data_IF_611797156089
#
_entry.id   IF_611797156089
#
_cell.length_a   1.000
_cell.length_b   1.000
_cell.length_c   1.000
_cell.angle_alpha   90.00
_cell.angle_beta   90.00
_cell.angle_gamma   90.00
#
_symmetry.space_group_name_H-M   'P 1'
#
loop_
_entity.id
_entity.type
_entity.pdbx_description
1 polymer ?
#
# COMPACT_ATOMS: atom_id res chain seq x y z
N UNK A 1 25.61 12.17 -21.82
CA UNK A 1 23.85 12.17 -21.77
C UNK A 1 22.98 12.91 -21.53
N UNK A 2 22.64 13.76 -22.69
CA UNK A 2 22.15 14.63 -23.19
C UNK A 2 20.51 14.96 -23.43
N UNK A 3 20.04 15.07 -21.73
CA UNK A 3 18.58 15.34 -21.62
C UNK A 3 18.15 16.18 -22.55
N UNK A 4 16.81 15.07 -23.37
CA UNK A 4 15.73 15.93 -23.85
C UNK A 4 15.27 16.85 -23.53
N UNK A 5 15.47 18.02 -23.66
CA UNK A 5 14.51 19.32 -22.39
C UNK A 5 13.38 19.33 -23.42
N UNK A 6 12.12 19.19 -23.08
CA UNK A 6 11.05 19.93 -23.79
C UNK A 6 11.27 21.29 -23.92
N UNK A 7 10.54 21.81 -25.22
CA UNK A 7 10.63 23.00 -25.29
C UNK A 7 9.75 24.04 -23.67
N UNK A 8 10.17 24.75 -23.71
CA UNK A 8 9.44 25.76 -22.72
C UNK A 8 8.23 26.42 -23.50
N UNK A 9 7.25 26.63 -22.94
CA UNK A 9 6.54 27.91 -23.35
C UNK A 9 6.03 28.97 -21.99
N UNK A 10 6.72 29.89 -22.89
CA UNK A 10 6.49 31.18 -21.46
C UNK A 10 5.04 31.23 -20.99
N UNK A 11 5.21 31.32 -19.77
CA UNK A 11 3.65 31.54 -19.32
C UNK A 11 3.91 32.92 -18.26
N UNK A 12 3.22 33.46 -18.55
CA UNK A 12 3.26 34.96 -17.90
C UNK A 12 3.49 34.72 -16.31
N UNK A 13 4.63 34.86 -16.09
CA UNK A 13 5.02 34.84 -14.42
C UNK A 13 3.99 35.87 -13.67
N UNK A 14 3.00 35.13 -13.13
CA UNK A 14 2.25 35.69 -11.91
C UNK A 14 2.99 35.88 -10.59
N UNK A 15 2.89 37.62 -10.56
CA UNK A 15 3.94 38.17 -9.09
C UNK A 15 3.51 37.65 -8.28
N UNK A 16 4.49 37.65 -6.94
CA UNK A 16 4.48 36.41 -5.75
C UNK A 16 3.39 37.26 -5.18
N UNK A 17 2.38 36.21 -4.37
CA UNK A 17 1.08 36.69 -3.83
C UNK A 17 1.54 37.26 -2.11
N UNK A 18 0.71 38.83 -2.63
CA UNK A 18 0.36 39.15 -1.23
C UNK A 18 0.36 38.33 0.46
N UNK A 19 1.23 38.63 1.42
CA UNK A 19 1.06 37.71 2.70
C UNK A 19 -0.73 37.77 3.19
N UNK A 20 -0.91 36.69 2.88
CA UNK A 20 -2.37 36.20 2.65
C UNK A 20 -2.70 35.46 4.00
N UNK A 21 -4.17 36.06 5.23
CA UNK A 21 -4.00 36.14 6.46
C UNK A 21 -4.60 34.17 6.68
N UNK A 22 -3.64 33.62 7.41
CA UNK A 22 -3.31 32.21 7.61
C UNK A 22 -4.74 31.54 8.49
N UNK A 23 -5.27 30.49 7.64
CA UNK A 23 -6.09 29.94 8.32
C UNK A 23 -5.56 28.54 8.75
N UNK A 24 -6.18 27.85 10.14
CA UNK A 24 -5.84 26.48 10.27
C UNK A 24 -6.05 25.28 9.80
N UNK A 25 -7.07 25.51 8.58
CA UNK A 25 -6.80 24.63 7.54
C UNK A 25 -5.84 24.45 6.33
N UNK A 26 -5.08 25.35 6.66
CA UNK A 26 -3.80 25.54 5.71
C UNK A 26 -2.63 24.94 6.17
N UNK A 27 -2.53 24.97 7.42
CA UNK A 27 -1.37 23.39 8.13
C UNK A 27 -2.23 22.47 7.98
N UNK A 28 -2.99 22.09 7.51
CA UNK A 28 -3.10 21.02 7.97
C UNK A 28 -3.23 19.95 6.23
N UNK A 29 -3.67 20.68 5.07
CA UNK A 29 -3.53 20.25 4.35
C UNK A 29 -2.62 21.13 2.73
N UNK A 30 -2.55 22.34 3.02
CA UNK A 30 -1.62 23.56 1.97
C UNK A 30 -0.66 23.95 2.53
N UNK A 31 0.61 24.01 1.78
CA UNK A 31 2.01 24.41 2.39
C UNK A 31 1.52 26.12 2.40
N UNK A 32 1.86 26.99 3.44
CA UNK A 32 1.87 28.32 3.17
C UNK A 32 2.83 29.21 2.23
N UNK A 33 2.16 30.28 1.10
CA UNK A 33 2.32 31.04 0.27
C UNK A 33 2.07 30.44 -0.86
N UNK A 34 0.91 29.31 -1.31
CA UNK A 34 0.87 28.62 -2.74
C UNK A 34 -0.28 30.01 -3.38
N UNK A 35 -0.18 30.17 -4.51
CA UNK A 35 -0.83 31.15 -5.49
C UNK A 35 -2.27 30.16 -5.50
N UNK A 36 -2.82 31.09 -5.77
CA UNK A 36 -4.53 30.61 -6.36
C UNK A 36 -4.26 28.98 -7.34
N UNK A 37 -3.40 29.74 -8.34
CA UNK A 37 -3.56 28.39 -9.35
C UNK A 37 -2.52 27.33 -9.25
N UNK A 38 -1.69 27.35 -8.13
CA UNK A 38 -1.05 26.44 -7.51
C UNK A 38 -1.98 25.26 -7.07
N UNK A 39 -2.85 26.32 -5.61
CA UNK A 39 -4.22 25.65 -5.19
C UNK A 39 -5.09 24.82 -6.41
N UNK A 40 -5.35 25.08 -7.27
CA UNK A 40 -6.27 25.06 -7.87
C UNK A 40 -5.80 23.91 -8.27
N UNK A 41 -4.20 23.60 -9.00
CA UNK A 41 -3.80 22.64 -9.80
C UNK A 41 -3.51 21.31 -8.48
N UNK A 42 -3.29 21.68 -7.51
CA UNK A 42 -3.03 20.55 -6.41
C UNK A 42 -4.58 20.08 -5.96
N UNK A 43 -5.70 20.77 -6.10
CA UNK A 43 -6.47 20.43 -5.48
C UNK A 43 -7.06 19.85 -6.62
N UNK A 44 -7.25 19.43 -7.85
CA UNK A 44 -7.18 18.49 -9.22
C UNK A 44 -6.53 17.44 -8.84
N UNK A 45 -5.35 18.18 -8.49
CA UNK A 45 -4.68 16.35 -8.53
C UNK A 45 -5.00 15.24 -7.47
N UNK A 46 -5.25 16.14 -6.31
CA UNK A 46 -5.58 15.38 -5.17
C UNK A 46 -6.85 14.87 -5.29
N UNK A 47 -7.78 15.13 -6.03
CA UNK A 47 -9.38 14.84 -6.85
C UNK A 47 -9.06 13.23 -7.27
N UNK A 48 -7.92 13.32 -8.08
CA UNK A 48 -7.65 12.34 -8.42
C UNK A 48 -6.42 11.72 -8.37
N UNK A 49 -5.36 11.73 -8.21
CA UNK A 49 -4.31 10.94 -7.85
C UNK A 49 -4.17 10.00 -6.30
N UNK A 50 -5.11 10.94 -5.45
CA UNK A 50 -5.19 10.69 -4.34
C UNK A 50 -6.68 9.41 -3.95
N UNK A 51 -7.41 10.04 -4.64
CA UNK A 51 -8.96 9.61 -4.30
C UNK A 51 -8.25 7.80 -5.04
N UNK A 52 -8.15 7.79 -6.34
CA UNK A 52 -7.75 6.81 -7.26
C UNK A 52 -6.75 5.68 -6.48
N UNK A 53 -5.66 7.05 -6.10
CA UNK A 53 -4.92 6.07 -4.51
C UNK A 53 -5.04 5.34 -3.45
N UNK A 54 -5.96 5.96 -3.30
CA UNK A 54 -6.89 5.50 -1.98
C UNK A 54 -7.94 4.29 -2.80
N UNK A 55 -8.27 4.14 -3.70
CA UNK A 55 -9.38 3.42 -3.96
C UNK A 55 -8.96 1.99 -4.33
N UNK A 56 -7.54 2.77 -5.04
CA UNK A 56 -6.76 1.43 -5.62
C UNK A 56 -6.40 0.79 -4.62
N UNK A 57 -5.41 1.16 -3.64
CA UNK A 57 -4.69 0.66 -2.77
C UNK A 57 -5.87 -0.57 -1.76
N UNK A 58 -7.31 0.52 -1.35
CA UNK A 58 -7.86 0.03 -0.68
C UNK A 58 -8.91 -1.47 -1.30
N UNK A 59 -8.68 -1.60 -2.53
CA UNK A 59 -8.90 -2.90 -3.59
C UNK A 59 -8.33 -3.80 -3.12
N UNK A 60 -6.69 -3.53 -3.25
CA UNK A 60 -5.61 -4.05 -3.30
C UNK A 60 -6.00 -4.97 -2.01
N UNK A 61 -6.14 -4.39 -1.16
CA UNK A 61 -6.40 -5.02 0.32
C UNK A 61 -7.32 -5.18 0.50
N UNK A 62 -7.89 -5.48 0.19
CA UNK A 62 -9.67 -5.89 0.41
C UNK A 62 -9.49 -7.41 -0.62
N UNK A 63 -8.97 -7.28 -1.44
CA UNK A 63 -8.52 -8.46 -2.02
C UNK A 63 -7.68 -9.68 -1.44
N UNK A 64 -6.54 -9.33 -0.89
CA UNK A 64 -5.98 -9.80 0.22
C UNK A 64 -6.63 -10.25 1.48
N UNK A 65 -7.22 -9.58 1.90
CA UNK A 65 -8.13 -9.91 3.07
C UNK A 65 -9.58 -10.70 2.77
N UNK A 66 -9.97 -10.40 1.67
CA UNK A 66 -10.83 -11.63 1.59
C UNK A 66 -10.58 -13.13 1.06
N UNK A 67 -9.11 -13.05 0.57
CA UNK A 67 -8.80 -14.62 0.80
C UNK A 67 -8.62 -14.82 2.07
N UNK A 68 -8.28 -14.20 2.79
CA UNK A 68 -7.79 -14.60 4.36
C UNK A 68 -8.95 -15.66 4.90
N UNK A 69 -10.19 -14.70 4.76
CA UNK A 69 -11.61 -15.01 5.11
C UNK A 69 -12.06 -15.80 4.61
N UNK A 70 -11.95 -16.03 3.35
CA UNK A 70 -12.69 -16.80 1.98
C UNK A 70 -11.90 -18.56 2.45
N UNK A 71 -10.31 -18.60 2.63
CA UNK A 71 -9.85 -19.55 3.30
C UNK A 71 -11.00 -20.35 4.74
N UNK A 72 -10.99 -19.45 5.46
CA UNK A 72 -11.70 -19.94 6.55
C UNK A 72 -13.04 -19.77 6.48
N UNK A 73 -14.17 -19.52 5.71
CA UNK A 73 -15.23 -19.71 5.34
C UNK A 73 -16.03 -21.10 4.81
N UNK A 74 -14.79 -21.75 4.03
CA UNK A 74 -15.45 -23.40 3.91
C UNK A 74 -14.24 -23.55 2.03
N UNK A 75 -13.27 -22.08 1.88
CA UNK A 75 -12.14 -22.50 0.56
C UNK A 75 -11.85 -23.33 1.28
N UNK A 76 -11.43 -23.84 2.11
CA UNK A 76 -10.25 -24.76 2.66
C UNK A 76 -11.24 -26.27 2.69
N UNK A 77 -12.32 -26.76 2.65
CA UNK A 77 -12.75 -27.88 2.74
C UNK A 77 -13.40 -28.13 1.30
N UNK A 78 -13.31 -27.18 0.65
CA UNK A 78 -14.06 -27.08 -0.93
C UNK A 78 -12.96 -27.33 -2.04
N UNK A 79 -11.28 -27.23 -1.63
CA UNK A 79 -10.22 -27.18 -2.61
C UNK A 79 -9.37 -28.21 -2.04
N UNK A 80 -9.47 -28.58 -0.82
CA UNK A 80 -8.57 -29.73 -0.15
C UNK A 80 -6.98 -29.28 0.50
N UNK A 81 -7.18 -27.73 0.93
CA UNK A 81 -6.21 -26.95 0.76
C UNK A 81 -5.26 -27.61 2.14
N UNK A 82 -4.18 -27.87 1.53
CA UNK A 82 -3.02 -29.04 2.67
C UNK A 82 -1.83 -28.05 1.63
N UNK A 83 -1.48 -26.60 2.39
CA UNK A 83 -0.02 -26.42 1.96
C UNK A 83 0.27 -24.89 1.86
N UNK A 84 1.03 -24.62 2.04
CA UNK A 84 1.11 -22.55 1.48
C UNK A 84 2.56 -22.77 0.37
N UNK A 85 2.07 -22.81 -0.93
CA UNK A 85 2.95 -22.67 -2.05
C UNK A 85 2.78 -21.20 -2.26
N UNK A 86 3.56 -20.06 -2.13
CA UNK A 86 3.35 -19.07 -3.42
C UNK A 86 5.08 -18.47 -3.17
N UNK A 87 4.64 -18.44 -4.89
CA UNK A 87 6.11 -18.33 -6.00
C UNK A 87 6.13 -16.52 -5.61
N UNK A 88 7.32 -15.92 -5.59
CA UNK A 88 7.68 -14.64 -4.83
C UNK A 88 8.32 -14.09 -6.63
N UNK A 89 8.40 -14.63 -7.61
CA UNK A 89 9.30 -13.95 -8.65
C UNK A 89 8.62 -13.40 -9.66
N UNK A 90 8.84 -11.94 -9.72
CA UNK A 90 7.80 -11.23 -10.41
C UNK A 90 7.93 -9.57 -10.14
N UNK A 91 8.20 -9.20 -8.99
CA UNK A 91 7.56 -8.15 -8.57
C UNK A 91 8.77 -6.40 -8.74
N UNK A 92 9.93 -6.83 -9.69
CA UNK A 92 10.78 -5.93 -9.87
C UNK A 92 10.61 -5.51 -11.74
N UNK A 93 10.77 -6.76 -12.79
CA UNK A 93 10.66 -5.82 -13.62
C UNK A 93 9.28 -4.74 -13.61
N UNK A 94 8.29 -5.29 -13.27
CA UNK A 94 6.95 -4.17 -13.57
C UNK A 94 7.31 -2.97 -12.98
N UNK A 95 7.70 -2.60 -11.69
CA UNK A 95 8.10 -1.41 -11.08
C UNK A 95 8.53 -0.43 -11.94
N UNK A 96 10.16 -1.32 -12.28
CA UNK A 96 11.04 -0.54 -13.46
C UNK A 96 10.38 -0.42 -14.84
N UNK A 97 9.04 -1.18 -15.57
CA UNK A 97 8.95 -0.47 -16.61
C UNK A 97 8.17 0.74 -16.08
N UNK A 98 7.20 0.69 -15.07
CA UNK A 98 6.37 1.68 -14.66
C UNK A 98 7.09 3.44 -15.22
N UNK A 99 8.34 3.02 -15.05
CA UNK A 99 9.18 4.79 -15.17
C UNK A 99 9.47 4.78 -16.50
N UNK A 100 8.57 3.99 -17.59
CA UNK A 100 9.12 4.05 -18.62
C UNK A 100 8.00 4.17 -19.87
N UNK A 101 6.48 3.64 -19.09
CA UNK A 101 5.51 3.44 -20.16
C UNK A 101 4.82 4.50 -18.85
N UNK A 102 3.34 4.72 -19.64
CA UNK A 102 2.75 5.98 -19.27
C UNK A 102 1.65 5.30 -18.54
N UNK A 103 1.77 5.81 -17.00
CA UNK A 103 1.38 5.79 -15.92
C UNK A 103 0.07 5.43 -16.04
N UNK A 104 -0.78 6.42 -16.83
CA UNK A 104 -2.65 6.44 -17.49
C UNK A 104 -2.38 5.24 -18.10
N UNK A 105 -1.99 4.41 -19.04
CA UNK A 105 -2.29 3.55 -19.26
C UNK A 105 -1.89 1.99 -18.41
N UNK A 106 -0.42 2.16 -17.85
CA UNK A 106 -0.35 0.75 -17.77
C UNK A 106 -0.79 0.63 -15.93
N UNK A 107 -0.98 1.30 -15.49
CA UNK A 107 -1.62 1.18 -14.35
C UNK A 107 -3.06 0.59 -14.04
N UNK A 108 -4.04 1.30 -15.01
CA UNK A 108 -5.55 0.28 -15.37
C UNK A 108 -5.57 -1.17 -16.24
N UNK A 109 -3.90 -1.00 -17.22
CA UNK A 109 -3.83 -2.49 -17.85
C UNK A 109 -4.06 -3.92 -16.31
N UNK A 110 -2.58 -3.31 -15.52
CA UNK A 110 -2.45 -3.66 -14.63
C UNK A 110 -3.74 -4.34 -13.50
N UNK A 111 -4.67 -3.05 -13.43
CA UNK A 111 -5.91 -3.56 -12.80
C UNK A 111 -6.72 -4.39 -13.15
N UNK A 112 -6.72 -4.19 -14.40
CA UNK A 112 -7.62 -5.14 -15.46
C UNK A 112 -7.24 -6.73 -15.32
N UNK A 113 -5.85 -6.73 -15.56
CA UNK A 113 -5.11 -8.06 -15.43
C UNK A 113 -5.19 -8.60 -14.25
N UNK A 114 -5.57 -7.82 -12.86
CA UNK A 114 -5.52 -8.35 -11.95
C UNK A 114 -7.19 -8.59 -11.33
N UNK A 115 -7.85 -7.79 -11.77
CA UNK A 115 -9.38 -8.06 -11.96
C UNK A 115 -10.31 -9.64 -13.11
N UNK A 116 -9.49 -9.37 -14.06
CA UNK A 116 -9.64 -10.74 -14.77
C UNK A 116 -9.34 -11.84 -13.42
N UNK A 117 -8.59 -12.01 -13.04
CA UNK A 117 -8.01 -13.18 -12.33
C UNK A 117 -8.51 -13.62 -11.13
N UNK A 118 -8.84 -12.33 -10.25
CA UNK A 118 -9.97 -12.40 -9.26
C UNK A 118 -11.16 -13.27 -9.59
N UNK A 119 -11.83 -12.83 -10.87
CA UNK A 119 -12.85 -13.26 -11.29
C UNK A 119 -12.76 -14.53 -11.88
N UNK A 120 -11.44 -15.10 -12.25
CA UNK A 120 -11.21 -16.33 -12.58
C UNK A 120 -11.04 -17.28 -11.01
N UNK A 121 -10.42 -16.60 -10.15
CA UNK A 121 -10.26 -17.17 -8.80
C UNK A 121 -11.85 -17.76 -8.50
N UNK A 122 -12.90 -16.96 -8.80
CA UNK A 122 -14.17 -17.72 -8.00
C UNK A 122 -14.75 -18.79 -8.50
N UNK A 123 -14.10 -19.36 -9.58
CA UNK A 123 -14.61 -20.70 -10.32
C UNK A 123 -13.87 -21.32 -10.22
N UNK A 124 -12.44 -21.56 -9.31
CA UNK A 124 -11.74 -22.50 -9.51
C UNK A 124 -11.71 -23.58 -8.46
N UNK A 125 -11.70 -25.04 -9.36
CA UNK A 125 -11.70 -25.83 -8.24
C UNK A 125 -10.76 -27.03 -7.66
N UNK A 126 -9.31 -26.19 -8.03
CA UNK A 126 -8.28 -27.14 -7.78
C UNK A 126 -7.07 -26.26 -7.08
N UNK A 127 -6.34 -26.73 -6.10
CA UNK A 127 -5.41 -25.94 -5.17
C UNK A 127 -4.39 -25.54 -6.50
N UNK A 128 -4.17 -26.43 -7.53
CA UNK A 128 -2.89 -25.76 -8.29
C UNK A 128 -3.00 -24.56 -9.07
N UNK A 129 -4.40 -24.77 -9.31
CA UNK A 129 -4.67 -23.73 -10.48
C UNK A 129 -5.37 -22.41 -9.77
N UNK A 130 -5.35 -22.32 -7.96
CA UNK A 130 -5.45 -21.41 -7.46
C UNK A 130 -4.02 -20.51 -7.06
N UNK A 131 -3.05 -21.44 -7.31
CA UNK A 131 -1.59 -21.15 -6.21
C UNK A 131 -1.26 -20.47 -8.04
N UNK A 132 -1.44 -20.92 -9.31
CA UNK A 132 -1.64 -20.68 -10.55
C UNK A 132 -2.43 -19.25 -10.69
N UNK A 133 -3.35 -19.02 -10.45
CA UNK A 133 -3.78 -17.61 -10.55
C UNK A 133 -3.39 -16.56 -9.81
N UNK A 134 -2.79 -16.96 -8.86
CA UNK A 134 -2.13 -16.57 -7.61
C UNK A 134 -1.27 -15.73 -7.83
N UNK A 135 -0.20 -16.52 -8.06
CA UNK A 135 1.14 -16.20 -8.74
C UNK A 135 0.68 -14.92 -10.10
N UNK A 136 0.03 -15.05 -10.70
CA UNK A 136 -0.52 -13.91 -11.88
C UNK A 136 -1.57 -12.95 -11.19
N UNK A 137 -1.90 -13.02 -10.27
CA UNK A 137 -2.48 -11.83 -9.50
C UNK A 137 -1.39 -10.77 -8.91
N UNK A 138 -0.13 -12.40 -8.31
CA UNK A 138 1.03 -11.11 -7.66
C UNK A 138 1.89 -10.26 -9.13
N UNK A 139 2.02 -11.03 -9.83
CA UNK A 139 2.18 -9.85 -11.28
C UNK A 139 1.88 -8.56 -11.83
N UNK A 140 0.52 -8.84 -11.32
CA UNK A 140 -0.48 -7.70 -11.92
C UNK A 140 -0.30 -6.70 -10.35
N UNK A 141 -0.19 -6.95 -9.13
CA UNK A 141 -0.02 -5.84 -7.98
C UNK A 141 1.04 -5.15 -8.07
N UNK A 142 2.07 -5.03 -9.26
CA UNK A 142 3.24 -4.30 -9.06
C UNK A 142 2.72 -2.96 -10.13
N UNK A 143 2.21 -1.97 -9.25
CA UNK A 143 1.46 -1.13 -10.21
C UNK A 143 1.41 0.13 -8.85
N UNK A 144 2.60 0.12 -8.11
CA UNK A 144 2.68 1.15 -6.90
C UNK A 144 2.38 2.58 -7.64
N UNK A 145 1.98 3.92 -6.67
CA UNK A 145 1.93 4.65 -7.05
C UNK A 145 2.85 5.63 -6.98
N UNK A 146 4.03 5.13 -7.87
CA UNK A 146 5.38 6.17 -7.99
C UNK A 146 5.78 7.29 -8.55
N UNK A 147 4.09 7.04 -9.72
CA UNK A 147 4.00 8.55 -10.54
C UNK A 147 3.13 9.96 -9.76
N UNK A 148 2.87 9.81 -8.35
CA UNK A 148 2.50 10.84 -8.00
C UNK A 148 3.41 11.59 -7.48
N UNK A 149 4.62 11.24 -7.15
CA UNK A 149 6.09 12.25 -6.84
C UNK A 149 6.11 12.95 -8.05
N UNK A 150 5.92 13.14 -9.07
CA UNK A 150 6.09 14.04 -10.43
C UNK A 150 5.03 15.13 -10.35
N UNK A 151 4.44 15.00 -9.57
CA UNK A 151 2.99 16.15 -9.33
C UNK A 151 3.10 17.28 -8.08
N UNK A 152 3.62 15.98 -6.86
CA UNK A 152 3.82 16.86 -5.99
C UNK A 152 5.04 17.35 -5.45
N UNK A 153 5.62 18.61 -4.22
CA UNK A 153 6.42 18.88 -4.21
C UNK A 153 6.98 17.64 -2.85
N UNK A 154 7.62 17.92 -2.19
CA UNK A 154 8.48 16.61 -1.07
C UNK A 154 7.43 17.05 -0.10
N UNK A 155 7.27 18.28 0.42
CA UNK A 155 6.65 18.84 1.68
C UNK A 155 5.65 18.24 1.24
N UNK A 156 4.75 18.19 0.06
CA UNK A 156 3.22 17.79 0.00
C UNK A 156 3.32 16.61 0.09
N UNK A 157 3.68 15.77 -0.14
CA UNK A 157 3.86 14.08 -0.94
C UNK A 157 3.82 13.40 0.56
N UNK A 158 4.58 13.21 1.67
CA UNK A 158 4.46 12.64 2.66
C UNK A 158 2.83 12.25 3.28
N UNK A 159 2.14 13.46 3.68
CA UNK A 159 0.73 13.32 3.62
C UNK A 159 0.03 12.68 2.71
N UNK A 160 -0.04 12.88 1.82
CA UNK A 160 -1.00 12.16 1.09
C UNK A 160 -0.60 10.63 0.56
N UNK A 161 0.79 10.47 0.78
CA UNK A 161 1.10 8.67 1.04
C UNK A 161 0.67 8.41 1.85
N UNK A 162 0.53 9.00 2.89
CA UNK A 162 0.26 8.73 4.38
C UNK A 162 -1.97 8.50 4.24
N UNK A 163 -2.39 9.37 3.87
CA UNK A 163 -3.72 9.66 3.38
C UNK A 163 -3.82 7.89 2.60
N UNK A 164 -3.00 7.70 1.14
CA UNK A 164 -3.10 6.72 0.59
C UNK A 164 -3.03 5.26 1.40
N UNK A 165 -2.20 4.82 2.37
CA UNK A 165 -1.60 4.00 2.83
C UNK A 165 -2.78 3.68 4.54
N UNK A 166 -3.89 4.87 4.65
CA UNK A 166 -5.01 4.53 5.65
C UNK A 166 -5.93 3.39 4.84
N UNK A 167 -5.87 3.25 3.62
CA UNK A 167 -6.46 2.45 2.94
C UNK A 167 -6.25 1.14 2.90
N UNK A 168 -4.64 0.74 3.76
CA UNK A 168 -4.41 -0.65 3.97
C UNK A 168 -5.40 -1.34 5.40
N UNK A 169 -5.47 -0.13 6.28
CA UNK A 169 -6.21 -0.94 7.20
C UNK A 169 -7.77 -0.79 6.93
N UNK A 170 -8.74 0.23 5.95
CA UNK A 170 -9.74 0.05 5.59
C UNK A 170 -10.63 -0.52 4.66
N UNK A 171 -8.91 -1.44 4.39
CA UNK A 171 -9.90 -2.58 2.74
C UNK A 171 -10.13 -4.24 4.10
N UNK A 172 -9.06 -4.60 4.68
CA UNK A 172 -9.43 -5.43 5.50
C UNK A 172 -11.01 -5.85 6.24
N UNK A 173 -10.75 -4.03 7.09
CA UNK A 173 -12.07 -4.14 7.74
C UNK A 173 -13.25 -3.80 6.96
N UNK A 174 -13.18 -4.20 5.74
CA UNK A 174 -14.37 -3.77 5.18
C UNK A 174 -14.44 -5.10 4.64
N UNK A 175 -13.73 -6.04 4.14
CA UNK A 175 -13.60 -7.29 3.86
C UNK A 175 -14.48 -8.58 4.67
N UNK A 176 -13.87 -7.83 5.88
CA UNK A 176 -14.77 -8.79 7.08
C UNK A 176 -16.16 -8.53 7.05
N UNK A 177 -16.81 -7.45 7.29
CA UNK A 177 -18.14 -7.11 7.18
C UNK A 177 -18.88 -7.48 5.38
N UNK A 178 -18.47 -7.72 4.40
CA UNK A 178 -18.64 -7.57 3.12
C UNK A 178 -18.75 -9.23 3.11
N UNK A 179 -18.03 -9.66 4.19
CA UNK A 179 -18.05 -11.60 3.44
C UNK A 179 -19.56 -11.82 4.43
N UNK A 180 -19.59 -11.78 5.84
CA UNK A 180 -20.27 -11.64 6.44
C UNK A 180 -21.87 -11.42 5.83
N UNK A 181 -21.87 -9.87 5.36
CA UNK A 181 -22.96 -9.72 4.67
C UNK A 181 -23.43 -10.63 3.36
N UNK A 182 -22.45 -11.34 2.59
CA UNK A 182 -22.58 -11.82 2.14
C UNK A 182 -22.69 -14.01 2.25
N UNK A 183 -22.42 -14.11 3.45
CA UNK A 183 -22.64 -15.40 4.13
C UNK A 183 -23.87 -16.11 4.39
N UNK A 184 -25.05 -14.82 4.74
CA UNK A 184 -26.46 -15.19 5.20
C UNK A 184 -27.31 -15.74 3.45
N UNK A 185 -27.19 -14.41 2.77
CA UNK A 185 -28.09 -14.56 1.87
C UNK A 185 -27.73 -14.96 0.77
N UNK A 186 -26.21 -15.60 -0.12
CA UNK A 186 -25.80 -15.93 -1.06
C UNK A 186 -25.40 -17.19 -0.72
N UNK A 187 -24.95 -18.00 0.33
CA UNK A 187 -24.48 -19.44 0.05
C UNK A 187 -25.30 -20.20 -0.32
N UNK A 188 -25.00 -21.35 -1.14
CA UNK A 188 -25.17 -22.31 -1.94
C UNK A 188 -26.46 -21.59 -2.81
N UNK A 189 -26.35 -20.37 -3.35
CA UNK A 189 -27.16 -19.27 -4.04
C UNK A 189 -26.61 -19.61 -5.75
N UNK A 190 -27.11 -20.18 -6.26
CA UNK A 190 -27.02 -20.69 -8.21
C UNK A 190 -25.58 -21.29 -8.34
N UNK A 191 -25.88 -22.47 -6.84
CA UNK A 191 -24.93 -23.50 -6.79
C UNK A 191 -23.45 -23.07 -6.56
N UNK A 192 -22.96 -21.92 -6.13
CA UNK A 192 -21.77 -21.24 -5.86
C UNK A 192 -21.99 -20.87 -4.07
N UNK A 193 -20.56 -21.63 -3.60
CA UNK A 193 -20.31 -21.26 -2.02
C UNK A 193 -19.99 -19.87 -1.87
N UNK A 194 -20.20 -19.18 -0.65
CA UNK A 194 -20.19 -18.15 -0.03
C UNK A 194 -19.20 -17.16 -0.36
N UNK A 195 -17.55 -18.08 -0.64
CA UNK A 195 -16.48 -17.48 -1.09
C UNK A 195 -16.64 -17.07 -1.98
N UNK A 196 -17.41 -18.15 -3.06
CA UNK A 196 -16.70 -17.50 -4.68
C UNK A 196 -17.62 -16.29 -4.65
N UNK A 197 -18.95 -15.90 -4.12
CA UNK A 197 -19.63 -14.95 -4.13
C UNK A 197 -19.02 -13.78 -3.82
N UNK A 198 -17.56 -13.91 -2.72
CA UNK A 198 -17.41 -12.80 -2.63
C UNK A 198 -16.51 -12.03 -3.58
N UNK A 199 -15.78 -13.92 -4.27
CA UNK A 199 -14.88 -12.95 -5.21
C UNK A 199 -15.20 -11.97 -6.21
N UNK A 200 -16.45 -12.58 -6.28
CA UNK A 200 -17.31 -12.01 -7.88
C UNK A 200 -17.72 -10.55 -7.71
N UNK A 201 -18.09 -9.93 -6.00
CA UNK A 201 -18.35 -8.92 -5.77
C UNK A 201 -17.34 -8.33 -5.43
N UNK A 202 -15.46 -8.69 -5.47
CA UNK A 202 -15.08 -8.21 -5.02
C UNK A 202 -14.42 -7.14 -6.66
N UNK A 203 -14.27 -8.18 -7.57
CA UNK A 203 -14.44 -8.40 -8.86
C UNK A 203 -15.12 -7.30 -9.31
N UNK A 204 -16.05 -7.28 -8.91
CA UNK A 204 -17.29 -6.32 -9.88
C UNK A 204 -16.85 -4.82 -9.00
N UNK A 205 -16.35 -4.79 -7.57
CA UNK A 205 -16.08 -3.66 -7.17
C UNK A 205 -14.99 -2.95 -7.91
N UNK A 206 -13.76 -3.89 -8.00
CA UNK A 206 -12.73 -3.21 -8.72
C UNK A 206 -12.98 -3.02 -10.12
N UNK A 207 -13.95 -3.65 -11.28
CA UNK A 207 -14.20 -2.89 -12.35
C UNK A 207 -15.09 -1.29 -12.18
N UNK A 208 -15.90 -1.24 -11.30
CA UNK A 208 -16.48 0.34 -11.18
C UNK A 208 -15.27 1.18 -10.72
N UNK A 209 -14.64 0.92 -10.07
CA UNK A 209 -13.13 2.13 -9.89
C UNK A 209 -12.57 1.74 -11.08
N UNK A 210 -11.96 0.89 -11.81
CA UNK A 210 -11.27 1.32 -13.03
C UNK A 210 -11.79 1.84 -13.89
N UNK A 211 -12.73 1.73 -14.29
CA UNK A 211 -13.76 2.58 -15.64
C UNK A 211 -13.22 3.82 -15.40
N UNK A 212 -13.70 4.67 -14.55
CA UNK A 212 -13.38 5.77 -14.46
C UNK A 212 -12.10 6.39 -14.13
N UNK A 213 -10.89 5.65 -13.67
CA UNK A 213 -9.23 5.74 -13.28
C UNK A 213 -8.80 5.37 -15.29
N UNK A 214 -9.31 5.01 -15.75
CA UNK A 214 -9.32 4.85 -17.17
C UNK A 214 -9.21 6.24 -18.02
N UNK A 215 -10.30 7.28 -17.79
CA UNK A 215 -10.46 8.54 -18.38
C UNK A 215 -9.70 9.69 -17.59
N UNK A 216 -9.86 9.21 -16.10
CA UNK A 216 -8.94 10.45 -15.22
C UNK A 216 -7.96 10.30 -15.55
N UNK A 217 -7.10 9.66 -14.67
CA UNK A 217 -5.94 9.34 -14.79
C UNK A 217 -4.51 10.20 -14.80
N UNK A 218 -3.70 10.96 -14.94
CA UNK A 218 -3.09 11.43 -15.31
C UNK A 218 -1.62 10.85 -15.73
N UNK A 219 -1.28 11.29 -16.64
CA UNK A 219 0.07 10.83 -17.61
C UNK A 219 0.85 11.69 -16.00
N UNK A 220 2.51 11.20 -16.38
CA UNK A 220 3.55 12.16 -15.73
C UNK A 220 3.69 13.35 -16.62
N UNK A 221 4.11 14.83 -15.55
CA UNK A 221 3.77 15.81 -16.44
C UNK A 221 4.50 16.11 -17.73
N UNK A 222 5.83 15.48 -17.93
CA UNK A 222 6.63 15.40 -18.52
C UNK A 222 6.13 15.07 -20.01
N UNK A 223 5.20 13.86 -19.56
CA UNK A 223 4.30 13.16 -20.94
C UNK A 223 2.89 13.71 -21.29
N UNK A 224 2.52 14.16 -20.02
CA UNK A 224 1.07 14.44 -20.38
C UNK A 224 0.75 15.50 -21.40
N UNK A 225 -0.15 15.02 -21.96
CA UNK A 225 -0.86 15.92 -23.14
C UNK A 225 -2.32 16.92 -22.57
N UNK A 226 -2.42 18.23 -22.73
CA UNK A 226 -3.07 18.87 -22.06
C UNK A 226 -4.53 18.04 -22.73
N UNK A 227 -5.93 17.88 -21.55
CA UNK A 227 -6.58 17.10 -21.32
C UNK A 227 -8.18 18.16 -20.72
N UNK A 228 -9.08 17.71 -21.03
CA UNK A 228 -10.59 18.49 -20.42
C UNK A 228 -10.42 18.66 -18.93
N UNK A 229 -9.33 18.03 -18.05
CA UNK A 229 -9.13 18.38 -16.79
C UNK A 229 -7.82 19.13 -16.35
N UNK A 230 -6.57 18.86 -17.55
CA UNK A 230 -5.55 19.88 -17.38
C UNK A 230 -5.17 20.29 -18.41
N UNK A 231 -5.39 22.13 -18.49
CA UNK A 231 -4.74 22.69 -19.19
C UNK A 231 -3.22 22.53 -19.73
N UNK A 232 -3.15 23.60 -21.03
CA UNK A 232 -1.29 23.57 -21.06
C UNK A 232 -0.45 24.36 -19.83
N UNK A 233 -1.16 25.30 -19.58
CA UNK A 233 -0.81 26.35 -18.35
C UNK A 233 -0.92 25.53 -17.11
N UNK A 234 -1.76 24.68 -16.75
CA UNK A 234 -1.90 24.05 -15.64
C UNK A 234 -0.19 22.53 -15.50
N UNK A 235 -0.15 21.97 -16.89
CA UNK A 235 1.22 21.35 -16.44
C UNK A 235 2.50 21.75 -16.81
N UNK A 236 2.41 22.77 -17.69
CA UNK A 236 3.70 23.82 -17.56
C UNK A 236 3.67 23.98 -15.59
N UNK A 237 3.01 24.64 -15.30
CA UNK A 237 2.90 25.12 -13.66
C UNK A 237 3.33 23.82 -13.19
N UNK A 238 3.06 22.55 -13.20
CA UNK A 238 3.21 21.44 -12.81
C UNK A 238 4.81 20.76 -13.10
N UNK A 239 5.24 21.20 -14.48
CA UNK A 239 6.84 20.87 -14.89
C UNK A 239 7.51 22.03 -13.89
N UNK A 240 7.24 23.58 -13.65
CA UNK A 240 8.14 24.70 -13.29
C UNK A 240 7.96 23.87 -11.62
N UNK A 241 6.72 23.52 -10.99
CA UNK A 241 6.73 23.47 -9.19
C UNK A 241 7.82 22.20 -9.36
N UNK A 242 8.26 21.46 -9.96
CA UNK A 242 9.24 19.79 -9.91
C UNK A 242 10.27 20.03 -11.07
N UNK A 243 11.21 20.59 -11.43
CA UNK A 243 11.63 20.81 -12.79
C UNK A 243 13.12 19.74 -12.87
N UNK A 244 13.35 18.94 -11.70
CA UNK A 244 14.23 17.62 -11.38
C UNK A 244 13.54 16.37 -11.86
N UNK A 245 11.83 16.11 -11.67
CA UNK A 245 11.30 14.91 -12.61
C UNK A 245 10.14 15.70 -13.15
N UNK A 246 9.56 16.69 -13.19
CA UNK A 246 8.77 16.70 -14.08
C UNK A 246 8.87 17.20 -15.46
N UNK A 247 10.50 16.77 -15.89
CA UNK A 247 11.23 17.13 -17.04
C UNK A 247 12.11 16.49 -17.89
N UNK A 248 12.00 15.24 -17.03
CA UNK A 248 13.16 14.20 -17.21
C UNK A 248 12.37 12.66 -17.68
N UNK A 249 12.63 12.32 -19.02
CA UNK A 249 12.26 11.08 -19.36
C UNK A 249 13.60 10.05 -19.24
N UNK A 250 13.01 8.80 -18.69
CA UNK A 250 14.09 7.68 -18.71
C UNK A 250 14.25 7.19 -19.23
N UNK A 251 15.51 6.82 -19.53
CA UNK A 251 16.29 5.81 -20.53
C UNK A 251 16.69 4.63 -20.07
N UNK A 252 16.84 3.75 -21.27
CA UNK A 252 17.43 2.07 -20.77
C UNK A 252 18.30 1.69 -19.65
N UNK A 253 17.78 1.02 -18.37
CA UNK A 253 18.75 0.61 -17.66
C UNK A 253 19.49 0.10 -17.87
N UNK A 254 20.91 -0.02 -17.94
CA UNK A 254 22.02 -0.83 -17.88
C UNK A 254 22.41 -1.83 -17.15
N UNK A 255 22.67 -2.94 -16.67
CA UNK A 255 22.46 -4.27 -16.27
C UNK A 255 23.63 -3.87 -15.18
N UNK A 256 24.65 -3.26 -15.44
CA UNK A 256 25.21 -2.39 -14.47
C UNK A 256 24.97 -1.38 -13.34
N UNK A 257 24.19 -0.39 -13.93
CA UNK A 257 23.86 0.16 -13.05
C UNK A 257 22.57 -0.53 -11.85
N UNK A 258 21.99 -1.57 -12.13
CA UNK A 258 21.30 -2.55 -11.56
C UNK A 258 21.91 -3.25 -10.11
N UNK A 259 23.30 -3.57 -10.91
CA UNK A 259 24.14 -4.24 -10.05
C UNK A 259 24.62 -3.69 -8.86
N UNK A 260 25.04 -2.23 -9.49
CA UNK A 260 25.28 -1.12 -7.93
C UNK A 260 24.34 -0.39 -7.45
N UNK A 261 23.23 0.04 -7.69
CA UNK A 261 22.09 -0.13 -7.04
C UNK A 261 21.57 -1.48 -5.89
N UNK A 262 22.10 -2.29 -6.23
CA UNK A 262 22.00 -3.35 -5.63
C UNK A 262 22.83 -3.79 -4.09
N UNK A 263 23.93 -3.19 -4.41
CA UNK A 263 25.01 -2.95 -3.15
C UNK A 263 25.07 -1.64 -2.54
N UNK A 264 24.04 -0.86 -2.74
CA UNK A 264 24.56 0.45 -2.10
C UNK A 264 23.61 0.26 -0.47
N UNK A 265 24.07 0.79 0.23
CA UNK A 265 24.07 0.48 2.07
C UNK A 265 22.69 1.07 2.16
N UNK A 266 22.33 2.22 1.77
CA UNK A 266 21.26 2.55 1.69
C UNK A 266 19.68 1.91 1.28
N UNK A 267 19.80 1.45 0.04
CA UNK A 267 18.97 0.88 -0.03
C UNK A 267 18.35 -0.13 0.78
N UNK A 268 19.82 -1.25 1.21
CA UNK A 268 19.88 -2.54 1.63
C UNK A 268 19.26 -2.24 2.88
N UNK A 269 19.55 -1.10 4.32
CA UNK A 269 18.72 -0.61 5.10
C UNK A 269 17.55 -0.14 4.96
N UNK A 270 17.14 0.39 3.91
CA UNK A 270 15.67 0.32 3.37
C UNK A 270 14.57 -0.69 3.28
N UNK A 271 14.77 -1.34 2.82
CA UNK A 271 14.79 -3.01 2.82
C UNK A 271 14.75 -3.91 3.68
N UNK A 272 15.81 -3.97 4.88
CA UNK A 272 15.94 -4.68 6.26
C UNK A 272 14.75 -3.62 6.89
N UNK A 273 14.33 -2.97 6.81
CA UNK A 273 13.01 -1.77 7.69
C UNK A 273 12.07 -2.48 6.83
N UNK A 274 11.61 -2.75 5.66
CA UNK A 274 10.42 -3.34 5.26
C UNK A 274 9.91 -4.42 5.93
N UNK A 275 11.30 -5.18 5.95
CA UNK A 275 11.53 -6.37 6.35
C UNK A 275 11.03 -6.54 7.66
N UNK A 276 11.52 -5.86 8.65
CA UNK A 276 11.64 -5.70 9.78
C UNK A 276 9.95 -5.56 10.27
N UNK A 277 9.78 -4.43 9.79
CA UNK A 277 8.28 -4.01 9.64
C UNK A 277 7.21 -5.16 9.78
N UNK A 278 7.43 -6.36 8.43
CA UNK A 278 6.36 -7.04 8.28
C UNK A 278 6.79 -7.96 8.79
N UNK A 279 7.87 -8.11 9.63
CA UNK A 279 7.93 -9.10 10.75
C UNK A 279 6.88 -9.07 12.03
N UNK A 280 7.08 -7.74 12.45
CA UNK A 280 6.90 -6.94 13.61
C UNK A 280 5.38 -6.83 13.80
N UNK A 281 4.61 -6.88 12.59
CA UNK A 281 3.26 -7.00 12.21
C UNK A 281 2.32 -8.41 12.05
N UNK A 282 3.12 -9.19 12.21
CA UNK A 282 2.38 -10.75 12.33
C UNK A 282 2.27 -11.05 13.25
N UNK A 283 2.26 -10.29 14.33
CA UNK A 283 1.11 -10.72 15.85
C UNK A 283 0.05 -10.23 15.77
N UNK A 284 -0.25 -9.23 14.61
CA UNK A 284 -1.56 -8.73 14.45
C UNK A 284 -2.69 -9.94 14.00
N UNK A 285 -2.24 -10.51 12.90
CA UNK A 285 -2.76 -11.70 11.86
C UNK A 285 -2.92 -12.87 12.69
N UNK A 286 -2.20 -13.56 13.51
CA UNK A 286 -2.37 -14.57 14.76
C UNK A 286 -3.31 -14.06 15.71
N UNK A 287 -3.83 -12.90 15.78
CA UNK A 287 -4.39 -12.36 17.08
C UNK A 287 -6.24 -12.60 16.12
N UNK A 288 -6.40 -12.39 15.32
CA UNK A 288 -7.13 -12.73 14.77
C UNK A 288 -7.85 -14.08 14.14
N UNK A 289 -6.74 -14.86 13.92
CA UNK A 289 -6.75 -16.46 13.66
C UNK A 289 -7.11 -16.83 15.24
N UNK A 290 -6.66 -16.28 16.45
CA UNK A 290 -7.21 -16.69 18.26
C UNK A 290 -8.21 -16.73 18.15
N UNK A 291 -8.73 -15.17 17.98
CA UNK A 291 -10.14 -14.83 18.24
C UNK A 291 -10.97 -15.83 17.38
N UNK A 292 -10.68 -16.22 15.98
CA UNK A 292 -11.62 -17.03 15.17
C UNK A 292 -11.59 -18.45 16.18
N UNK A 293 -10.76 -19.55 16.03
CA UNK A 293 -10.51 -20.21 16.84
C UNK A 293 -11.31 -20.40 18.21
N UNK A 294 -11.49 -19.93 19.13
CA UNK A 294 -11.72 -19.62 20.53
C UNK A 294 -13.54 -19.11 20.68
N UNK A 295 -14.05 -18.60 19.71
CA UNK A 295 -15.16 -18.32 20.02
C UNK A 295 -16.47 -19.05 19.58
N UNK A 296 -15.95 -19.47 17.84
CA UNK A 296 -16.66 -20.38 17.01
C UNK A 296 -16.96 -21.56 17.49
N UNK A 297 -16.37 -21.78 18.81
CA UNK A 297 -17.00 -23.37 19.52
C UNK A 297 -17.30 -22.83 20.51
N UNK A 298 -18.06 -21.87 21.06
CA UNK A 298 -18.86 -21.89 22.37
C UNK A 298 -19.77 -20.58 21.99
N UNK A 299 -20.08 -20.06 21.52
CA UNK A 299 -20.97 -19.31 21.18
C UNK A 299 -21.30 -18.60 19.89
N UNK A 300 -22.97 -18.79 19.72
CA UNK A 300 -23.33 -18.74 18.29
C UNK A 300 -23.95 -17.23 17.74
N UNK A 301 -22.16 -16.16 18.29
CA UNK A 301 -22.13 -15.15 18.01
C UNK A 301 -21.74 -14.73 16.27
N UNK A 302 -22.60 -15.34 15.45
CA UNK A 302 -21.85 -14.81 14.17
C UNK A 302 -21.47 -13.33 13.79
N UNK A 303 -22.01 -12.50 14.75
CA UNK A 303 -21.82 -10.92 14.78
C UNK A 303 -20.31 -10.42 15.41
N UNK A 304 -19.99 -11.00 16.41
CA UNK A 304 -19.21 -10.68 17.17
C UNK A 304 -17.46 -11.02 16.64
N UNK A 305 -17.50 -12.11 15.27
CA UNK A 305 -16.10 -11.94 14.65
C UNK A 305 -15.35 -10.90 13.90
N UNK A 306 -16.21 -10.02 13.40
CA UNK A 306 -15.63 -9.03 12.94
C UNK A 306 -15.24 -7.97 13.53
N UNK A 307 -15.81 -7.88 14.84
CA UNK A 307 -15.83 -6.73 16.09
C UNK A 307 -14.47 -6.56 16.30
N UNK A 308 -13.64 -7.56 17.08
CA UNK A 308 -12.34 -7.40 17.17
C UNK A 308 -10.93 -7.20 16.24
N UNK A 309 -11.04 -8.00 15.15
CA UNK A 309 -10.35 -7.20 14.23
C UNK A 309 -10.37 -5.83 13.64
N UNK A 310 -11.27 -5.75 13.55
CA UNK A 310 -11.88 -4.38 13.09
C UNK A 310 -11.29 -3.03 13.76
N UNK A 311 -11.28 -3.30 15.39
CA UNK A 311 -10.75 -2.51 16.10
C UNK A 311 -9.09 -2.49 16.14
N UNK A 312 -8.71 -3.36 15.31
CA UNK A 312 -6.91 -3.22 15.55
C UNK A 312 -6.80 -2.57 14.52
N UNK A 313 -7.51 -2.44 13.21
CA UNK A 313 -7.31 -1.91 11.68
C UNK A 313 -7.57 -0.41 12.02
N UNK A 314 -9.09 -0.36 12.94
CA UNK A 314 -8.83 1.30 13.40
C UNK A 314 -8.12 1.60 14.37
N UNK A 315 -7.52 1.23 15.21
CA UNK A 315 -6.03 1.82 15.47
C UNK A 315 -5.32 1.53 14.92
N UNK A 316 -4.83 1.15 13.66
CA UNK A 316 -4.05 1.72 12.68
C UNK A 316 -4.41 2.34 11.66
N UNK A 317 -5.76 2.58 11.19
CA UNK A 317 -6.14 4.00 10.85
C UNK A 317 -5.89 5.17 11.18
N UNK A 318 -5.93 5.08 12.97
CA UNK A 318 -5.94 6.60 13.51
C UNK A 318 -4.24 6.56 13.59
N UNK A 319 -3.62 5.86 13.99
CA UNK A 319 -2.03 6.27 14.02
C UNK A 319 -1.51 6.50 12.74
N UNK A 320 -1.86 5.75 11.31
CA UNK A 320 -1.20 5.83 10.56
C UNK A 320 -1.50 7.69 9.92
N UNK A 321 -2.35 8.34 10.40
CA UNK A 321 -3.16 9.66 9.83
C UNK A 321 -2.14 10.56 11.17
N UNK A 322 -1.73 9.95 12.55
CA UNK A 322 -1.22 10.31 13.28
C UNK A 322 0.55 10.53 12.94
N UNK A 323 0.77 9.87 12.59
CA UNK A 323 2.14 9.38 12.44
C UNK A 323 2.31 10.43 10.90
N UNK A 324 1.93 10.57 9.77
CA UNK A 324 1.71 11.18 8.78
C UNK A 324 1.67 12.48 8.75
N UNK A 325 0.90 13.02 9.81
CA UNK A 325 0.69 14.33 10.12
C UNK A 325 1.88 14.84 11.41
N UNK A 326 2.54 14.51 11.98
CA UNK A 326 3.54 14.53 13.08
C UNK A 326 4.96 14.08 12.31
N UNK A 327 5.24 13.43 11.45
CA UNK A 327 6.00 13.39 10.44
C UNK A 327 6.49 14.84 9.62
N UNK A 328 5.67 15.47 9.33
CA UNK A 328 5.60 16.83 8.65
C UNK A 328 5.52 17.82 9.60
N UNK A 329 5.22 17.96 10.89
CA UNK A 329 5.06 19.10 11.67
C UNK A 329 5.95 19.27 13.06
N UNK A 330 6.27 18.08 13.09
CA UNK A 330 6.98 18.28 14.36
C UNK A 330 8.25 17.13 14.89
N UNK A 331 8.53 16.40 14.37
CA UNK A 331 9.73 15.17 13.76
C UNK A 331 10.22 14.85 12.17
N UNK A 332 10.27 15.72 11.77
CA UNK A 332 10.63 15.16 9.87
C UNK A 332 10.54 13.99 9.72
N UNK A 333 9.51 13.03 10.12
CA UNK A 333 9.76 11.90 9.84
C UNK A 333 10.32 10.83 10.67
N UNK A 334 10.38 10.75 11.80
CA UNK A 334 11.54 9.94 13.04
C UNK A 334 10.71 8.89 13.78
N UNK A 335 9.67 9.08 13.48
CA UNK A 335 8.72 8.09 14.48
C UNK A 335 8.42 7.19 14.19
N UNK A 336 9.25 5.97 14.84
CA UNK A 336 8.78 4.49 14.74
C UNK A 336 8.60 4.28 15.73
N UNK A 337 7.46 3.23 15.33
CA UNK A 337 7.40 2.31 16.80
C UNK A 337 7.26 0.99 17.03
N UNK A 338 7.71 0.66 18.13
CA UNK A 338 7.88 -0.90 18.32
C UNK A 338 6.97 -0.80 19.62
N UNK A 339 6.44 -2.60 19.36
CA UNK A 339 5.25 -3.18 20.37
C UNK A 339 6.28 -3.46 21.36
N UNK A 340 5.41 -3.98 22.76
CA UNK A 340 5.89 -4.44 23.27
C UNK A 340 5.76 -6.06 23.97
N UNK A 341 6.21 -6.76 24.72
CA UNK A 341 6.02 -7.63 25.67
C UNK A 341 4.82 -8.22 25.87
N UNK A 342 4.97 -10.01 25.55
CA UNK A 342 3.54 -10.54 26.01
C UNK A 342 3.55 -11.03 26.95
N UNK A 343 2.07 -10.38 28.25
CA UNK A 343 1.67 -10.53 29.69
C UNK A 343 1.13 -12.07 29.47
N UNK A 344 1.29 -12.24 30.91
CA UNK A 344 0.52 -13.35 31.62
C UNK A 344 -1.02 -13.03 31.36
N UNK A 345 -1.31 -11.68 31.72
CA UNK A 345 -2.79 -11.23 31.71
C UNK A 345 -3.25 -10.97 31.12
N UNK A 346 -4.41 -11.61 30.36
CA UNK A 346 -5.49 -11.84 29.73
C UNK A 346 -5.80 -10.42 28.82
N UNK A 347 -6.00 -9.54 29.76
CA UNK A 347 -6.91 -7.98 29.27
C UNK A 347 -5.46 -7.63 28.57
N UNK A 348 -4.16 -7.16 29.47
CA UNK A 348 -3.34 -6.89 29.01
C UNK A 348 -2.35 -7.58 27.73
N UNK A 349 -2.04 -8.58 27.38
CA UNK A 349 -2.35 -9.05 26.25
C UNK A 349 -3.37 -8.57 24.91
N UNK A 350 -4.51 -8.19 24.78
CA UNK A 350 -5.46 -7.33 24.23
C UNK A 350 -5.02 -6.19 24.01
N UNK A 351 -4.91 -5.37 24.93
CA UNK A 351 -4.08 -4.31 24.83
C UNK A 351 -3.14 -3.83 24.13
N UNK A 352 -2.16 -4.56 23.82
CA UNK A 352 -0.70 -4.66 23.44
C UNK A 352 -0.77 -5.34 21.68
N UNK A 353 -2.35 -6.14 21.43
CA UNK A 353 -2.13 -6.85 20.42
C UNK A 353 -2.58 -5.40 19.35
N UNK A 354 -3.96 -4.23 20.01
CA UNK A 354 -3.82 -3.53 19.40
C UNK A 354 -3.04 -2.42 18.91
N UNK A 355 -2.01 -2.45 19.78
CA UNK A 355 -1.20 -1.53 19.80
C UNK A 355 0.17 -2.01 19.08
N UNK A 356 0.17 -3.04 17.94
CA UNK A 356 0.68 -3.99 16.96
C UNK A 356 0.25 -2.81 15.66
N UNK A 357 -0.85 -2.10 15.63
CA UNK A 357 -1.07 -1.01 14.74
C UNK A 357 -0.36 -0.24 14.18
N UNK A 358 0.55 -0.04 15.32
CA UNK A 358 1.71 1.28 15.37
C UNK A 358 2.74 0.88 14.42
N UNK A 359 3.17 -0.89 14.66
CA UNK A 359 4.25 -1.01 13.76
C UNK A 359 3.53 -1.15 12.03
N UNK A 360 2.48 -1.30 11.75
CA UNK A 360 1.99 -1.05 10.24
C UNK A 360 1.79 -0.02 10.22
N UNK A 361 1.50 1.18 11.19
CA UNK A 361 1.29 2.36 10.67
C UNK A 361 2.88 3.09 10.10
N UNK A 362 3.99 2.83 10.90
CA UNK A 362 5.18 3.36 10.42
C UNK A 362 6.11 2.03 8.81
N UNK A 363 4.97 1.75 8.10
CA UNK A 363 5.27 1.44 7.07
C UNK A 363 5.21 2.86 5.76
N UNK A 364 4.37 3.74 5.99
CA UNK A 364 3.86 4.94 5.02
C UNK A 364 4.99 5.66 5.27
N UNK A 365 5.74 5.70 6.33
CA UNK A 365 7.22 6.52 6.63
C UNK A 365 8.58 5.78 5.81
N UNK A 366 8.82 5.08 5.87
CA UNK A 366 10.04 4.22 5.05
C UNK A 366 9.78 4.52 3.31
N UNK A 367 8.22 4.25 2.97
CA UNK A 367 7.74 4.80 1.47
C UNK A 367 8.16 5.78 1.41
N UNK A 368 7.86 6.77 2.50
CA UNK A 368 7.93 8.27 2.05
C UNK A 368 9.58 8.79 1.92
N UNK A 369 10.53 8.17 2.85
CA UNK A 369 11.86 8.42 2.86
C UNK A 369 12.54 7.62 1.16
N UNK A 370 12.16 6.09 1.42
CA UNK A 370 12.60 5.91 -0.05
C UNK A 370 12.12 6.97 -1.00
N UNK A 371 11.32 7.11 -0.94
CA UNK A 371 10.86 8.26 -2.13
C UNK A 371 11.94 10.04 -2.14
N UNK A 372 12.25 10.09 -1.03
CA UNK A 372 13.04 11.53 -0.58
C UNK A 372 14.11 11.16 -0.67
N UNK A 373 14.76 10.33 -0.19
CA UNK A 373 15.91 10.01 -0.16
C UNK A 373 17.04 9.83 -1.44
N UNK A 374 15.98 9.25 -2.81
CA UNK A 374 16.18 8.84 -4.28
C UNK A 374 15.41 9.84 -5.15
N UNK A 375 15.53 11.26 -4.85
CA UNK A 375 14.61 12.39 -5.49
C UNK A 375 14.81 12.60 -6.48
N UNK A 376 16.61 12.93 -6.83
CA UNK A 376 17.43 12.73 -7.81
C UNK A 376 17.84 11.92 -8.54
N UNK A 377 17.35 10.50 -8.66
CA UNK A 377 17.50 9.79 -9.79
C UNK A 377 16.02 8.97 -9.70
N UNK A 378 14.82 9.08 -10.61
CA UNK A 378 13.65 8.11 -10.95
C UNK A 378 14.05 6.74 -11.14
N UNK A 379 14.78 6.41 -11.64
CA UNK A 379 15.31 4.65 -12.00
C UNK A 379 15.31 4.17 -10.83
N UNK A 380 16.75 4.84 -10.10
CA UNK A 380 17.26 4.22 -8.36
C UNK A 380 16.10 4.08 -7.64
N UNK A 381 15.00 5.32 -7.63
CA UNK A 381 13.97 5.69 -6.52
C UNK A 381 12.93 4.40 -6.78
N UNK A 382 12.44 3.79 -7.79
CA UNK A 382 11.70 3.41 -8.66
C UNK A 382 12.26 1.46 -8.58
N UNK A 383 13.40 1.63 -8.30
CA UNK A 383 14.25 0.21 -7.99
C UNK A 383 13.93 0.06 -6.56
N UNK A 384 14.70 0.48 -5.82
CA UNK A 384 14.36 0.79 -4.41
C UNK A 384 12.89 0.64 -3.54
N UNK A 385 12.00 1.51 -4.66
CA UNK A 385 10.92 0.90 -4.10
C UNK A 385 10.38 -0.14 -4.24
N UNK A 386 10.41 -0.74 -5.61
CA UNK A 386 9.92 -2.26 -5.70
C UNK A 386 10.95 -3.05 -5.02
N UNK A 387 12.21 -2.83 -4.36
CA UNK A 387 12.49 -3.91 -3.55
C UNK A 387 12.10 -3.82 -2.23
N UNK A 388 11.21 -2.58 -1.72
CA UNK A 388 10.65 -2.90 -0.30
C UNK A 388 9.30 -3.74 -0.40
N UNK A 389 8.54 -3.56 -1.46
CA UNK A 389 7.40 -4.44 -1.86
C UNK A 389 8.05 -6.46 -1.95
N UNK A 390 9.51 -6.35 -2.50
CA UNK A 390 9.79 -7.58 -2.51
C UNK A 390 10.28 -8.21 -1.09
N UNK A 391 11.08 -7.30 -0.51
CA UNK A 391 11.52 -7.89 0.94
C UNK A 391 10.55 -8.33 1.70
N UNK A 392 9.42 -6.78 2.00
CA UNK A 392 7.94 -7.56 2.58
C UNK A 392 7.40 -8.63 1.69
N UNK A 393 7.11 -8.92 0.62
CA UNK A 393 6.75 -10.20 0.17
C UNK A 393 7.68 -11.72 0.61
N UNK A 394 8.63 -11.16 0.28
CA UNK A 394 9.60 -12.45 1.27
C UNK A 394 9.07 -12.67 2.58
N UNK A 395 9.33 -11.92 3.39
CA UNK A 395 8.85 -11.95 4.58
C UNK A 395 7.63 -12.54 5.39
N UNK A 396 6.89 -12.10 4.15
CA UNK A 396 5.29 -12.51 4.30
C UNK A 396 4.88 -14.38 4.02
N UNK A 397 5.89 -14.43 3.42
CA UNK A 397 5.90 -15.91 2.49
C UNK A 397 6.54 -16.90 3.21
N UNK A 398 8.06 -16.30 3.97
CA UNK A 398 9.20 -17.33 4.56
C UNK A 398 8.62 -17.52 6.45
N UNK A 399 8.46 -16.01 6.84
CA UNK A 399 8.59 -16.06 8.28
C UNK A 399 7.37 -16.80 8.90
N UNK A 400 6.17 -16.39 8.88
CA UNK A 400 4.86 -17.01 9.14
C UNK A 400 5.72 -18.88 8.84
N UNK A 401 5.52 -19.33 8.26
CA UNK A 401 5.93 -20.91 7.89
C UNK A 401 6.88 -21.39 9.07
N UNK A 402 7.27 -20.76 9.25
CA UNK A 402 8.70 -20.85 10.43
C UNK A 402 8.39 -20.62 11.78
N UNK A 403 7.51 -19.55 12.39
CA UNK A 403 7.65 -18.88 13.37
C UNK A 403 5.78 -18.25 14.10
N UNK A 404 5.36 -18.60 13.08
CA UNK A 404 3.86 -18.66 13.13
C UNK A 404 2.93 -19.95 13.13
N UNK A 405 3.12 -20.94 13.46
CA UNK A 405 2.70 -21.87 12.54
C UNK A 405 1.35 -22.33 13.55
N UNK A 406 0.25 -22.59 12.76
CA UNK A 406 -0.94 -23.15 12.79
C UNK A 406 -0.96 -24.20 14.07
N UNK A 407 -0.15 -25.02 14.65
CA UNK A 407 -0.22 -25.74 15.83
C UNK A 407 0.17 -25.23 16.92
N UNK A 408 0.59 -23.98 16.86
CA UNK A 408 1.27 -23.13 17.89
C UNK A 408 0.15 -21.92 18.35
N UNK A 409 -1.08 -22.26 17.94
CA UNK A 409 -2.12 -21.36 17.77
C UNK A 409 -3.00 -21.57 19.13
N UNK A 410 -3.40 -21.12 20.11
CA UNK A 410 -3.75 -19.90 19.84
C UNK A 410 -2.54 -18.28 20.53
N UNK A 411 -1.81 -19.42 21.05
CA UNK A 411 -0.52 -18.78 21.79
C UNK A 411 1.32 -18.58 21.42
N UNK A 412 0.98 -18.07 20.01
CA UNK A 412 2.24 -18.06 19.42
C UNK A 412 3.38 -17.43 20.13
N UNK A 413 3.88 -17.98 21.12
CA UNK A 413 4.82 -17.44 21.99
C UNK A 413 6.23 -16.95 21.08
N UNK A 414 6.73 -18.11 20.72
CA UNK A 414 8.39 -17.60 19.66
C UNK A 414 8.22 -16.43 18.44
N UNK A 415 6.87 -16.84 17.76
CA UNK A 415 6.27 -15.38 16.84
C UNK A 415 6.18 -14.39 17.45
N UNK A 416 5.59 -14.02 18.87
CA UNK A 416 5.76 -13.01 19.28
C UNK A 416 6.88 -12.41 19.55
N UNK A 417 7.97 -13.34 20.19
CA UNK A 417 9.00 -12.60 20.11
C UNK A 417 10.11 -12.46 19.33
N UNK A 418 10.06 -13.09 18.15
CA UNK A 418 10.69 -12.73 17.24
C UNK A 418 10.08 -11.21 16.29
N UNK A 419 8.85 -10.87 16.33
CA UNK A 419 8.31 -10.10 16.15
C UNK A 419 8.75 -8.54 16.44
N UNK A 420 8.68 -8.95 18.32
CA UNK A 420 9.52 -7.80 18.89
C UNK A 420 10.66 -7.37 18.78
N UNK A 421 11.43 -8.69 18.68
CA UNK A 421 13.24 -8.23 18.67
C UNK A 421 13.12 -7.58 17.21
N UNK A 422 12.10 -8.39 15.46
CA UNK A 422 12.34 -7.06 14.44
C UNK A 422 12.20 -5.44 14.51
N UNK A 423 10.67 -5.72 15.32
CA UNK A 423 10.30 -4.11 15.93
C UNK A 423 11.56 -3.14 16.23
N UNK A 424 12.10 -3.91 16.88
CA UNK A 424 13.33 -2.69 17.56
C UNK A 424 14.42 -2.72 16.58
N UNK A 425 14.68 -3.79 15.51
CA UNK A 425 15.65 -3.12 14.70
C UNK A 425 15.65 -2.03 13.71
N UNK A 426 14.18 -1.69 13.52
CA UNK A 426 13.32 -0.86 12.36
C UNK A 426 13.43 0.49 12.67
N UNK A 427 13.97 1.12 14.19
CA UNK A 427 14.35 2.15 14.52
C UNK A 427 15.85 2.04 14.55
N UNK A 428 16.10 1.30 14.73
CA UNK A 428 18.12 1.26 15.30
C UNK A 428 18.04 1.64 13.42
N UNK A 429 17.93 0.88 12.50
CA UNK A 429 18.37 1.22 11.15
C UNK A 429 17.81 2.35 10.75
N UNK A 430 15.89 3.08 11.12
CA UNK A 430 16.31 4.53 10.79
C UNK A 430 17.32 5.22 11.35
N UNK A 431 17.88 5.32 12.38
CA UNK A 431 18.59 6.28 13.16
C UNK A 431 20.05 5.83 12.37
N UNK A 432 20.60 4.47 11.79
CA UNK A 432 21.52 4.92 10.81
C UNK A 432 21.59 5.63 9.63
N UNK A 433 20.28 5.88 9.04
CA UNK A 433 20.05 6.55 7.53
C UNK A 433 19.80 7.43 8.06
N UNK A 434 20.12 8.28 9.00
CA UNK A 434 19.78 9.68 9.42
C UNK A 434 20.95 10.36 9.96
N UNK A 435 22.43 9.54 10.08
CA UNK A 435 24.02 10.01 10.71
C UNK A 435 24.47 9.84 8.93
#
# INVERSE_FOLDING_TARGET
>A
MVLAQVARVDVDHVAPAQKQKRIWRDYIWQNPGMSAEEKRLVYKTDLILITFGFLGTWIKYLDKSNLQTAFVSGMKEDLKFYGNQLNIIGLWPANMIMTRVSPKWFIPFLEVGWTISTFCQAQMTNTTQMCAIRALVRLFETGHWSCSKAWYKDDELGRRIALINTATAVGPMCSSYLQAAIYGPLNGRFGHAGWQWLFYIDGIISVIVIIPQLFLLPDVPARQKPNWMFTAADIELARDRNPREGRIRQDKFTWSQIRTWFLRPEILLLWLMSWCNSVGSKPQDSFSFCAFNTIILQYDFSNMLDVYPTFTYLVTFINTLIIGWSSDTIFNGRLMAAALLYPKHRAFRWFLYYNTGWIQSSSSMFWAWTQDTFAGDPGLRSFASAGLNVASGICTATIPLALFQTKDQPAVTGGNWAGFAFSLVSPAAALTLAW
#
